data_IF_341247910715
#
_entry.id   IF_341247910715
#
_cell.length_a   1.000
_cell.length_b   1.000
_cell.length_c   1.000
_cell.angle_alpha   90.00
_cell.angle_beta   90.00
_cell.angle_gamma   90.00
#
_symmetry.space_group_name_H-M   'P 1'
#
loop_
_entity.id
_entity.type
_entity.pdbx_description
1 polymer ?
#
# COMPACT_ATOMS: atom_id res chain seq x y z
N UNK A 1 0.77 -17.59 -7.32
CA UNK A 1 1.82 -16.98 -7.60
C UNK A 1 2.47 -16.50 -6.58
N UNK A 2 3.52 -16.62 -6.98
CA UNK A 2 4.62 -16.07 -5.73
C UNK A 2 5.91 -15.42 -6.68
N UNK A 3 5.22 -14.04 -5.82
CA UNK A 3 5.95 -12.34 -6.62
C UNK A 3 6.70 -11.56 -5.38
N UNK A 4 7.04 -11.04 -6.11
CA UNK A 4 7.88 -9.72 -4.79
C UNK A 4 7.37 -8.55 -4.77
N UNK A 5 6.26 -8.08 -6.11
CA UNK A 5 5.20 -7.01 -5.56
C UNK A 5 4.12 -6.91 -6.33
N UNK A 6 3.19 -6.36 -5.89
CA UNK A 6 2.15 -6.28 -5.89
C UNK A 6 1.81 -4.54 -6.42
N UNK A 7 1.41 -4.15 -7.54
CA UNK A 7 1.93 -2.74 -8.02
C UNK A 7 0.45 -2.62 -8.13
N UNK A 8 0.00 -1.22 -7.11
CA UNK A 8 -1.73 -0.65 -7.83
C UNK A 8 -1.39 0.39 -8.26
N UNK A 9 -2.45 0.49 -9.18
CA UNK A 9 -2.00 1.88 -10.05
C UNK A 9 -3.47 2.45 -10.08
N UNK A 10 -4.21 3.98 -9.47
CA UNK A 10 -5.09 4.07 -9.82
C UNK A 10 -5.32 4.88 -11.01
N UNK A 11 -6.81 5.20 -11.69
CA UNK A 11 -7.08 5.77 -12.34
C UNK A 11 -6.61 7.28 -12.40
N UNK A 12 -6.28 7.59 -13.51
CA UNK A 12 -6.41 9.26 -13.69
C UNK A 12 -7.22 9.98 -12.90
N UNK A 13 -8.60 9.80 -13.23
CA UNK A 13 -9.52 10.51 -11.77
C UNK A 13 -9.19 10.51 -10.31
N UNK A 14 -8.29 9.20 -9.83
CA UNK A 14 -8.30 9.26 -8.44
C UNK A 14 -6.82 10.09 -7.78
N UNK A 15 -7.29 10.99 -7.14
CA UNK A 15 -6.45 11.55 -6.55
C UNK A 15 -5.86 10.96 -4.87
N UNK A 16 -4.81 11.92 -4.21
CA UNK A 16 -4.58 10.84 -3.06
C UNK A 16 -5.89 11.42 -2.04
N UNK A 17 -6.19 12.74 -2.22
CA UNK A 17 -7.23 13.38 -1.23
C UNK A 17 -8.53 12.05 -1.07
N UNK A 18 -9.09 11.00 -2.70
CA UNK A 18 -10.00 10.42 -2.86
C UNK A 18 -9.69 9.25 -1.53
N UNK A 19 -8.28 8.95 -1.32
CA UNK A 19 -7.97 7.55 -0.75
C UNK A 19 -8.39 8.02 0.82
N UNK A 20 -8.76 9.52 1.03
CA UNK A 20 -8.73 9.69 2.27
C UNK A 20 -9.73 8.69 3.68
N UNK A 21 -11.00 8.58 2.94
CA UNK A 21 -12.41 7.67 3.49
C UNK A 21 -11.78 6.18 3.35
N UNK A 22 -10.86 5.67 2.49
CA UNK A 22 -10.33 4.15 2.32
C UNK A 22 -8.89 4.05 3.20
N UNK A 23 -8.62 5.06 3.72
CA UNK A 23 -6.98 4.75 3.85
C UNK A 23 -6.56 3.61 5.25
N UNK A 24 -7.63 4.49 6.39
CA UNK A 24 -7.63 3.83 7.50
C UNK A 24 -7.98 2.12 7.42
N UNK A 25 -9.25 1.87 6.56
CA UNK A 25 -9.39 -0.04 6.33
C UNK A 25 -8.06 0.02 5.70
N UNK A 26 -7.58 0.29 4.44
CA UNK A 26 -6.62 -0.07 3.58
C UNK A 26 -5.63 -0.63 4.35
N UNK A 27 -5.00 0.46 5.21
CA UNK A 27 -3.76 0.24 6.02
C UNK A 27 -3.73 -0.75 7.16
N UNK A 28 -5.04 -0.37 7.80
CA UNK A 28 -5.35 -1.76 8.66
C UNK A 28 -5.59 -3.23 8.11
N UNK A 29 -5.90 -3.33 7.21
CA UNK A 29 -6.22 -4.31 6.50
C UNK A 29 -4.57 -4.75 6.03
N UNK A 30 -3.41 -4.26 5.39
CA UNK A 30 -2.11 -4.61 5.17
C UNK A 30 -1.91 -4.94 6.24
N UNK A 31 -1.51 -4.01 7.86
CA UNK A 31 -0.78 -4.61 8.87
C UNK A 31 -1.48 -5.86 9.47
N UNK A 32 -3.00 -6.14 8.87
CA UNK A 32 -3.43 -7.60 9.48
C UNK A 32 -2.80 -8.76 8.65
N UNK A 33 -2.76 -8.74 7.59
CA UNK A 33 -2.69 -9.39 6.60
C UNK A 33 -1.41 -9.73 6.34
N UNK A 34 -0.05 -8.83 6.44
CA UNK A 34 1.22 -9.43 6.70
C UNK A 34 2.13 -9.27 8.12
N UNK A 35 0.88 -9.45 8.98
CA UNK A 35 1.54 -9.71 10.50
C UNK A 35 2.37 -8.49 10.83
N UNK A 36 1.98 -7.46 10.79
CA UNK A 36 2.66 -6.20 11.58
C UNK A 36 2.00 -4.98 11.98
N UNK A 37 0.73 -5.85 12.38
CA UNK A 37 -0.13 -4.93 13.49
C UNK A 37 0.89 -4.79 14.78
N UNK A 38 1.18 -2.83 14.93
CA UNK A 38 2.00 -2.40 16.25
C UNK A 38 0.73 -3.51 17.86
N UNK A 39 2.12 -3.50 18.66
CA UNK A 39 1.34 -3.89 19.87
C UNK A 39 0.51 -2.72 20.54
N UNK A 40 1.56 -2.07 20.48
CA UNK A 40 0.79 -0.55 21.36
C UNK A 40 0.19 0.41 20.26
N UNK A 41 -1.34 0.44 20.48
CA UNK A 41 -2.01 0.98 19.93
C UNK A 41 -2.59 2.76 19.54
N UNK A 42 -1.03 3.15 20.67
CA UNK A 42 -0.76 5.12 20.07
C UNK A 42 0.06 4.86 18.73
N UNK A 43 1.19 3.92 18.73
CA UNK A 43 2.15 3.78 18.00
C UNK A 43 1.18 3.13 16.21
N UNK A 44 0.04 2.63 16.40
CA UNK A 44 -0.43 2.33 15.26
C UNK A 44 -1.75 3.59 14.97
N UNK A 45 -1.81 4.64 15.73
CA UNK A 45 -2.33 6.08 15.92
C UNK A 45 -1.70 6.71 15.08
N UNK A 46 -0.51 6.95 15.61
CA UNK A 46 1.09 7.98 14.85
C UNK A 46 0.94 7.66 13.17
N UNK A 47 1.51 6.14 13.48
CA UNK A 47 1.13 5.67 11.95
C UNK A 47 0.39 5.87 10.78
N UNK A 48 -1.11 5.91 11.33
CA UNK A 48 -2.14 5.66 10.33
C UNK A 48 -2.48 7.62 10.21
N UNK A 49 -1.72 8.37 11.36
CA UNK A 49 -2.27 9.83 11.71
C UNK A 49 -1.03 10.61 10.06
N UNK A 50 0.34 9.93 10.41
CA UNK A 50 1.02 10.94 9.73
C UNK A 50 0.40 10.92 7.95
N UNK A 51 -0.18 9.43 7.74
CA UNK A 51 -0.02 8.95 6.30
C UNK A 51 -1.83 10.07 5.80
N UNK A 52 -2.70 10.19 6.96
CA UNK A 52 -3.52 11.07 6.91
C UNK A 52 -3.84 12.55 6.55
N UNK A 53 -2.54 12.92 7.74
CA UNK A 53 -2.37 13.92 7.36
C UNK A 53 -2.36 14.71 5.88
N UNK A 54 -1.38 13.74 4.95
CA UNK A 54 -0.55 14.28 4.01
C UNK A 54 -2.00 13.85 2.93
N UNK A 55 -2.53 12.87 2.77
CA UNK A 55 -4.26 12.78 2.11
C UNK A 55 -5.14 13.93 2.31
N UNK A 56 -5.22 14.24 3.58
CA UNK A 56 -5.90 16.08 3.73
C UNK A 56 -5.65 17.00 3.06
N UNK A 57 -4.36 17.00 2.85
CA UNK A 57 -3.87 17.93 1.96
C UNK A 57 -3.56 17.85 0.15
N UNK A 58 -4.46 16.36 -0.05
CA UNK A 58 -4.15 16.00 -1.51
C UNK A 58 -2.13 15.76 -2.18
N UNK A 59 -1.07 14.98 -0.52
CA UNK A 59 -0.12 14.84 -0.88
C UNK A 59 0.25 13.42 -1.00
N UNK A 60 0.85 13.10 -1.38
CA UNK A 60 1.38 11.94 -1.33
C UNK A 60 1.60 11.28 -0.10
N UNK A 61 1.05 10.32 0.75
CA UNK A 61 1.35 9.54 1.78
C UNK A 61 2.96 8.37 2.01
N UNK A 62 3.11 8.52 3.35
CA UNK A 62 4.07 7.76 3.14
C UNK A 62 3.88 6.05 2.95
N UNK A 63 2.73 5.77 3.45
CA UNK A 63 2.39 4.27 3.03
C UNK A 63 3.15 3.85 4.78
N UNK A 64 3.57 2.72 4.67
CA UNK A 64 4.44 1.47 5.54
C UNK A 64 5.89 1.44 5.20
N UNK A 65 6.71 2.25 5.00
CA UNK A 65 7.84 1.91 3.96
C UNK A 65 8.89 1.75 5.18
N UNK A 66 9.04 0.36 5.81
CA UNK A 66 9.93 0.60 6.77
C UNK A 66 10.80 -1.19 6.80
N UNK A 67 11.36 -1.59 8.02
CA UNK A 67 12.25 -2.98 7.93
C UNK A 67 10.83 -4.01 8.54
N UNK A 68 10.97 -4.94 8.11
CA UNK A 68 9.91 -5.51 8.10
C UNK A 68 9.29 -6.84 6.74
N UNK A 69 8.60 -8.01 7.24
CA UNK A 69 8.39 -8.77 5.96
C UNK A 69 7.42 -8.54 4.94
N UNK A 70 7.03 -7.21 4.84
CA UNK A 70 6.22 -6.36 3.91
C UNK A 70 6.83 -5.03 4.21
N UNK A 71 6.26 -4.16 2.95
CA UNK A 71 6.05 -2.76 3.04
C UNK A 71 5.24 -2.76 2.00
N UNK A 72 4.63 -1.25 2.27
CA UNK A 72 3.98 -0.42 1.48
C UNK A 72 4.12 0.90 0.76
N UNK A 73 4.42 0.77 0.04
CA UNK A 73 5.28 2.14 -0.93
C UNK A 73 4.50 2.29 -1.69
N UNK A 74 4.57 3.78 -1.52
CA UNK A 74 3.71 5.37 -2.10
C UNK A 74 4.70 5.77 -2.97
N UNK A 75 5.37 5.58 -4.43
CA UNK A 75 6.33 6.49 -4.71
C UNK A 75 6.36 7.64 -5.42
N UNK A 76 7.46 8.31 -5.51
CA UNK A 76 7.52 10.11 -6.13
C UNK A 76 7.31 9.35 -7.84
N UNK A 77 5.87 9.73 -8.30
CA UNK A 77 5.62 9.43 -9.88
C UNK A 77 4.15 10.43 -10.01
N UNK A 78 4.20 10.59 -11.57
CA UNK A 78 2.82 11.45 -11.59
C UNK A 78 1.56 11.23 -11.57
N UNK A 79 1.31 9.79 -10.77
CA UNK A 79 0.07 9.14 -10.89
C UNK A 79 -0.13 8.62 -9.45
N UNK A 80 -1.34 8.64 -8.70
CA UNK A 80 -1.56 8.05 -7.82
C UNK A 80 -1.24 6.17 -7.84
N UNK A 81 -0.44 6.00 -6.90
CA UNK A 81 -0.09 4.60 -7.29
C UNK A 81 0.93 4.00 -5.66
N UNK A 82 0.83 2.63 -5.61
CA UNK A 82 1.21 2.25 -4.63
C UNK A 82 1.61 0.74 -4.99
N UNK A 83 2.85 0.09 -4.11
CA UNK A 83 3.58 -0.75 -4.25
C UNK A 83 3.12 -1.46 -2.61
N UNK A 84 2.26 -3.20 -2.98
CA UNK A 84 3.19 -4.06 -1.88
C UNK A 84 4.28 -4.48 -2.26
N UNK A 85 5.41 -4.93 -1.49
CA UNK A 85 6.31 -5.45 -1.35
C UNK A 85 7.03 -6.12 -0.49
N UNK A 86 7.55 -7.72 -0.79
CA UNK A 86 8.45 -7.95 -0.46
C UNK A 86 9.66 -8.43 -0.82
N UNK A 87 11.08 -8.52 0.97
CA UNK A 87 12.12 -9.34 -0.10
C UNK A 87 12.17 -10.26 -0.46
N UNK A 88 11.62 -11.38 -0.86
CA UNK A 88 11.64 -12.73 -1.37
C UNK A 88 10.44 -12.71 -1.63
N UNK A 89 10.55 -13.68 -3.02
CA UNK A 89 9.11 -14.03 -3.85
C UNK A 89 8.32 -14.99 -2.87
N UNK A 90 7.20 -14.37 -2.62
CA UNK A 90 6.14 -14.92 -1.84
C UNK A 90 4.88 -15.02 -2.55
N UNK A 91 3.76 -16.00 -1.93
CA UNK A 91 2.67 -15.77 -2.37
C UNK A 91 1.37 -15.12 -1.35
N UNK A 92 2.10 -14.41 -0.10
CA UNK A 92 1.48 -13.49 0.81
C UNK A 92 1.67 -12.24 -0.13
N UNK A 93 2.05 -11.73 -0.81
CA UNK A 93 2.13 -10.15 -1.33
C UNK A 93 0.76 -10.69 -2.56
N UNK A 94 0.64 -11.56 -3.27
CA UNK A 94 -0.77 -11.93 -3.64
C UNK A 94 -1.91 -11.66 -3.10
N UNK A 95 -2.18 -12.35 -1.64
CA UNK A 95 -3.10 -12.43 -0.84
C UNK A 95 -3.49 -11.12 0.01
N UNK A 96 -2.35 -10.89 -0.02
CA UNK A 96 -2.18 -9.21 0.59
C UNK A 96 -2.93 -7.98 -0.55
N UNK A 97 -2.55 -8.10 -2.06
CA UNK A 97 -2.75 -7.24 -2.44
C UNK A 97 -4.57 -7.28 -3.10
N UNK A 98 -4.78 -8.53 -3.25
CA UNK A 98 -6.08 -9.27 -3.38
C UNK A 98 -7.15 -9.09 -1.97
N UNK A 99 -6.72 -8.52 -0.67
CA UNK A 99 -7.58 -7.99 0.24
C UNK A 99 -7.38 -6.71 0.28
N UNK A 100 -6.21 -5.45 -0.03
CA UNK A 100 -6.22 -4.63 -0.51
C UNK A 100 -7.24 -3.96 -1.39
N UNK A 101 -6.98 -4.82 -3.09
CA UNK A 101 -7.64 -4.15 -4.00
C UNK A 101 -9.73 -4.73 -3.58
N UNK A 102 -9.93 -5.59 -2.96
CA UNK A 102 -11.17 -5.24 -1.95
C UNK A 102 -11.83 -3.86 -1.38
N UNK A 103 -10.82 -3.71 -0.31
CA UNK A 103 -10.98 -2.29 0.19
C UNK A 103 -11.30 -1.16 -0.68
N UNK A 104 -10.09 -1.35 -1.99
CA UNK A 104 -10.31 -0.13 -2.48
C UNK A 104 -11.86 -0.07 -3.57
N UNK A 105 -11.88 -1.26 -4.27
CA UNK A 105 -13.14 -1.40 -5.02
C UNK A 105 -14.31 -0.94 -3.52
N UNK A 106 -14.73 -1.39 -2.53
CA UNK A 106 -15.73 -0.65 -1.93
C UNK A 106 -15.86 0.56 -2.03
N UNK A 107 -14.87 1.50 -1.29
CA UNK A 107 -14.62 3.05 -2.02
C UNK A 107 -14.70 3.34 -3.44
N UNK A 108 -14.88 2.15 -4.22
CA UNK A 108 -15.11 2.88 -5.62
C UNK A 108 -13.65 3.52 -6.24
N UNK A 109 -12.92 2.92 -5.76
CA UNK A 109 -11.44 3.49 -6.19
C UNK A 109 -11.23 2.90 -7.56
N UNK A 110 -11.22 2.86 -8.65
CA UNK A 110 -10.94 2.35 -9.70
C UNK A 110 -9.05 2.13 -10.04
N UNK A 111 -9.28 1.05 -10.01
CA UNK A 111 -7.26 0.96 -9.76
C UNK A 111 -7.27 -0.73 -11.03
N UNK A 112 -5.79 -0.99 -11.27
CA UNK A 112 -5.17 -2.22 -11.71
C UNK A 112 -4.26 -2.32 -11.11
N UNK A 113 -3.92 -3.99 -11.09
CA UNK A 113 -2.79 -4.73 -10.35
C UNK A 113 -1.91 -4.83 -11.95
N UNK A 114 -1.00 -4.32 -11.41
CA UNK A 114 0.50 -5.19 -11.91
C UNK A 114 1.53 -6.16 -11.45
N UNK A 115 1.83 -7.00 -12.01
CA UNK A 115 2.70 -7.97 -11.04
C UNK A 115 4.68 -7.59 -11.31
N UNK A 116 5.40 -7.73 -10.39
CA UNK A 116 6.80 -7.60 -10.49
C UNK A 116 7.13 -6.68 -11.20
N UNK A 117 6.41 -5.51 -10.71
CA UNK A 117 6.72 -4.18 -11.71
C UNK A 117 7.85 -3.40 -11.06
N UNK A 118 7.69 -3.55 -9.65
CA UNK A 118 8.90 -2.65 -8.65
C UNK A 118 10.59 -3.22 -9.12
N UNK A 119 10.98 -2.54 -9.81
CA UNK A 119 12.30 -2.59 -10.62
C UNK A 119 13.39 -2.09 -9.58
N UNK A 120 13.24 -0.83 -8.87
CA UNK A 120 14.13 -0.57 -7.93
C UNK A 120 14.92 -0.84 -6.63
N UNK A 121 14.12 -2.28 -6.61
CA UNK A 121 14.50 -3.68 -5.84
C UNK A 121 14.70 -4.45 -5.76
N UNK A 122 15.04 -4.83 -7.45
CA UNK A 122 15.23 -6.39 -8.17
C UNK A 122 16.48 -6.24 -8.47
N UNK A 123 16.89 -7.02 -7.43
CA UNK A 123 18.29 -7.84 -7.38
C UNK A 123 18.99 -7.35 -8.61
N UNK A 124 20.32 -6.96 -8.81
CA UNK A 124 20.75 -7.15 -10.55
C UNK A 124 21.30 -8.61 -10.37
N UNK A 125 21.22 -9.28 -11.11
CA UNK A 125 22.00 -11.04 -11.09
C UNK A 125 23.40 -10.32 -11.62
#
# INVERSE_FOLDING_TARGET
MRVHSGHVRFDKSVTWKKLLPAFRPLFTRFLEESGQVPQDPEIFAVLLEENLRDLRENRKPEGYNREGPMRMIFPISKGAEFYVYSRTKTTEVNRVVEQLSRVLQKYRLKHAVEWDRLTAFQDKK
#
